data_IF_436602278480
#
_entry.id   IF_436602278480
#
_cell.length_a   1.000
_cell.length_b   1.000
_cell.length_c   1.000
_cell.angle_alpha   90.00
_cell.angle_beta   90.00
_cell.angle_gamma   90.00
#
_symmetry.space_group_name_H-M   'P 1'
#
loop_
_entity.id
_entity.type
_entity.pdbx_description
1 polymer ?
#
# COMPACT_ATOMS: atom_id res chain seq x y z
N UNK A 1 19.08 14.19 16.79
CA UNK A 1 19.59 12.49 17.02
C UNK A 1 19.61 11.95 15.90
N UNK A 2 20.70 11.75 15.06
CA UNK A 2 20.77 11.46 13.19
C UNK A 2 21.14 9.79 14.10
N UNK A 3 19.60 9.14 13.68
CA UNK A 3 20.06 7.91 13.48
C UNK A 3 20.91 7.26 12.77
N UNK A 4 21.77 6.42 13.28
CA UNK A 4 22.73 5.37 12.38
C UNK A 4 21.85 5.31 10.78
N UNK A 5 22.40 5.12 9.94
CA UNK A 5 21.00 4.66 9.14
C UNK A 5 22.15 3.25 8.36
N UNK A 6 20.90 2.46 8.63
CA UNK A 6 21.27 0.69 8.48
C UNK A 6 20.28 0.39 7.07
N UNK A 7 21.00 -0.87 6.17
CA UNK A 7 20.08 -1.01 5.60
C UNK A 7 19.08 -2.08 5.68
N UNK A 8 18.03 -1.46 5.51
CA UNK A 8 16.58 -1.64 5.71
C UNK A 8 16.19 -3.06 4.02
N UNK A 9 16.50 -4.08 4.09
CA UNK A 9 16.45 -5.47 3.25
C UNK A 9 14.58 -5.64 2.89
N UNK A 10 13.67 -5.39 4.03
CA UNK A 10 12.45 -5.92 4.06
C UNK A 10 11.50 -4.52 4.48
N UNK A 11 10.99 -3.72 3.92
CA UNK A 11 10.47 -2.50 4.69
C UNK A 11 8.92 -3.07 4.36
N UNK A 12 7.94 -2.12 5.43
CA UNK A 12 6.39 -2.11 5.53
C UNK A 12 6.27 -0.34 5.37
N UNK A 13 5.25 -0.89 4.17
CA UNK A 13 4.20 0.65 3.89
C UNK A 13 2.85 0.57 4.14
N UNK A 14 2.11 1.53 5.34
CA UNK A 14 0.82 1.53 5.57
C UNK A 14 0.52 2.91 5.54
N UNK A 15 -1.09 3.26 5.50
CA UNK A 15 -1.73 4.17 5.77
C UNK A 15 -2.08 4.32 7.11
N UNK A 16 -1.88 5.52 7.91
CA UNK A 16 -3.17 5.43 9.83
C UNK A 16 -3.71 7.00 9.22
N UNK A 17 -4.75 6.28 9.29
CA UNK A 17 -5.72 7.80 9.48
C UNK A 17 -5.42 8.15 11.08
N UNK A 18 -5.14 9.31 11.21
CA UNK A 18 -5.30 10.00 12.10
C UNK A 18 -5.80 10.98 12.80
N UNK A 19 -6.88 11.30 14.13
CA UNK A 19 -7.65 12.40 14.04
C UNK A 19 -8.96 12.01 13.60
N UNK A 20 -10.07 12.87 13.68
CA UNK A 20 -11.65 13.02 13.24
C UNK A 20 -11.36 14.24 12.48
N UNK A 21 -11.16 13.37 10.80
CA UNK A 21 -10.51 14.68 9.82
C UNK A 21 -9.96 14.17 8.39
N UNK A 22 -9.55 13.17 8.57
CA UNK A 22 -8.96 12.24 7.90
C UNK A 22 -7.06 12.90 7.24
N UNK A 23 -6.27 13.15 8.35
CA UNK A 23 -5.17 13.44 7.81
C UNK A 23 -4.21 11.85 8.19
N UNK A 24 -4.56 11.44 6.69
CA UNK A 24 -3.58 10.30 6.54
C UNK A 24 -2.02 10.26 6.71
N UNK A 25 -1.28 9.28 7.39
CA UNK A 25 0.25 9.65 8.14
C UNK A 25 0.31 8.39 7.22
N UNK A 26 1.37 8.42 6.53
CA UNK A 26 2.66 7.60 5.65
C UNK A 26 3.10 6.82 6.79
N UNK A 27 3.33 5.31 7.15
CA UNK A 27 4.11 5.38 7.97
C UNK A 27 5.49 4.06 6.92
N UNK A 28 6.23 4.14 7.90
CA UNK A 28 7.47 3.23 7.15
C UNK A 28 7.85 2.23 8.30
N UNK A 29 8.60 1.34 8.02
CA UNK A 29 8.48 -0.10 8.90
C UNK A 29 9.98 -0.47 8.56
N UNK A 30 10.89 -1.18 9.38
CA UNK A 30 11.49 -2.25 8.90
C UNK A 30 10.74 -3.54 9.85
N UNK A 31 10.61 -4.68 8.97
CA UNK A 31 9.75 -5.75 9.25
C UNK A 31 10.76 -6.38 9.87
N UNK A 32 12.00 -6.58 9.81
CA UNK A 32 13.48 -7.44 10.40
C UNK A 32 13.25 -6.97 11.71
N UNK A 33 13.67 -5.64 11.73
CA UNK A 33 13.55 -5.36 13.80
C UNK A 33 11.94 -5.04 14.19
N UNK A 34 10.48 -5.08 13.17
CA UNK A 34 9.31 -4.49 14.12
C UNK A 34 9.83 -3.26 14.34
N UNK A 35 10.34 -2.16 14.01
CA UNK A 35 10.55 -0.65 14.01
C UNK A 35 9.97 0.18 13.14
N UNK A 36 9.32 1.20 13.54
CA UNK A 36 8.92 2.40 12.99
C UNK A 36 10.55 3.38 12.40
N UNK A 37 10.94 3.26 11.26
CA UNK A 37 11.07 4.27 10.62
C UNK A 37 10.97 5.43 10.12
N UNK A 38 10.16 5.61 9.64
CA UNK A 38 10.10 6.88 9.21
C UNK A 38 8.44 7.50 9.09
N UNK A 39 7.64 8.37 9.61
CA UNK A 39 5.88 8.77 9.12
C UNK A 39 6.54 9.96 8.44
N UNK A 40 5.41 10.38 7.58
CA UNK A 40 4.93 11.19 6.80
C UNK A 40 3.67 11.95 7.21
N UNK A 41 3.53 12.91 6.93
CA UNK A 41 2.07 13.59 6.73
C UNK A 41 1.25 12.98 4.91
N UNK A 42 0.13 13.45 5.20
CA UNK A 42 -0.86 12.72 3.73
C UNK A 42 -0.27 11.30 3.11
N UNK A 43 -1.09 10.65 2.51
CA UNK A 43 -0.86 9.94 1.32
C UNK A 43 -0.60 10.43 -0.25
N UNK A 44 0.87 11.04 0.16
CA UNK A 44 1.02 11.42 -1.52
C UNK A 44 2.37 10.54 -2.07
N UNK A 45 3.04 11.09 -3.15
CA UNK A 45 3.67 10.22 -4.06
C UNK A 45 4.96 10.74 -3.33
N UNK A 46 4.84 12.57 -3.39
CA UNK A 46 5.83 13.28 -2.43
C UNK A 46 6.17 13.12 -0.81
N UNK A 47 5.26 12.45 -0.18
CA UNK A 47 5.62 12.25 0.55
C UNK A 47 6.31 10.54 0.70
N UNK A 48 6.22 9.51 -0.10
CA UNK A 48 7.10 8.36 -0.02
C UNK A 48 8.87 8.92 -0.43
N UNK A 49 8.35 9.64 -1.62
CA UNK A 49 9.70 10.40 -2.82
C UNK A 49 10.94 11.14 -1.26
N UNK A 50 10.06 11.85 -0.37
CA UNK A 50 10.84 12.18 0.62
C UNK A 50 11.78 11.15 1.67
N UNK A 51 11.35 9.92 1.73
CA UNK A 51 11.93 9.01 1.98
C UNK A 51 12.74 8.31 1.74
N UNK A 52 12.28 8.10 0.31
CA UNK A 52 13.67 7.38 -0.94
C UNK A 52 14.71 8.69 -1.12
N UNK A 53 14.52 9.98 -1.19
CA UNK A 53 15.84 10.71 -1.69
C UNK A 53 16.87 10.76 -0.34
N UNK A 54 15.60 10.79 0.91
CA UNK A 54 16.60 10.05 2.24
C UNK A 54 18.06 9.54 2.07
N UNK A 55 17.58 7.80 1.18
CA UNK A 55 18.26 7.02 1.63
C UNK A 55 19.77 7.18 0.26
N UNK A 56 21.27 6.50 0.80
CA UNK A 56 21.85 6.41 -0.30
C UNK A 56 21.70 6.03 -1.70
N UNK A 57 22.34 5.67 -2.52
CA UNK A 57 22.28 4.09 -3.60
C UNK A 57 22.45 3.12 -2.94
N UNK A 58 23.10 2.72 -2.42
CA UNK A 58 23.65 1.47 -1.41
C UNK A 58 22.55 0.55 -0.93
N UNK A 59 21.60 1.86 0.25
CA UNK A 59 20.51 1.47 0.58
C UNK A 59 19.15 1.14 -0.43
N UNK A 60 18.96 2.09 -1.13
CA UNK A 60 18.06 1.90 -2.38
C UNK A 60 17.98 0.42 -2.68
N UNK A 61 19.18 0.21 -3.18
CA UNK A 61 19.76 -0.95 -3.84
C UNK A 61 19.58 -2.26 -2.77
N UNK A 62 19.90 -2.12 -1.73
CA UNK A 62 20.28 -3.00 -0.43
C UNK A 62 18.17 -3.33 -0.17
N UNK A 63 17.36 -2.85 -0.63
CA UNK A 63 16.66 -3.29 -0.45
C UNK A 63 15.46 -4.15 -1.55
N UNK A 64 15.41 -5.59 -1.09
CA UNK A 64 14.72 -6.49 -1.34
C UNK A 64 13.27 -6.98 -1.49
N UNK A 65 12.80 -6.43 -0.45
CA UNK A 65 10.76 -5.91 -0.71
C UNK A 65 10.19 -5.32 0.08
N UNK A 66 9.30 -4.76 -0.11
CA UNK A 66 8.62 -3.60 0.02
C UNK A 66 6.57 -4.12 0.10
N UNK A 67 6.52 -4.81 1.30
CA UNK A 67 4.89 -4.64 1.30
C UNK A 67 4.17 -3.72 1.70
N UNK A 68 3.25 -3.81 1.18
CA UNK A 68 2.34 -2.12 0.82
C UNK A 68 1.04 -2.72 0.43
N UNK A 69 0.24 -1.77 0.44
CA UNK A 69 -1.21 -1.61 -0.22
C UNK A 69 -1.02 -1.27 -1.57
N UNK A 70 -1.97 -1.65 -2.01
CA UNK A 70 -2.26 -1.34 -3.41
C UNK A 70 -3.13 0.44 -3.61
N UNK A 71 -2.16 0.99 -4.06
CA UNK A 71 -2.20 2.64 -4.02
C UNK A 71 -1.06 3.63 -4.86
N UNK A 72 -1.87 3.95 -6.03
CA UNK A 72 -1.16 4.34 -7.03
C UNK A 72 -0.48 5.34 -6.89
N UNK A 73 -0.10 6.28 -5.75
CA UNK A 73 1.00 7.15 -5.13
C UNK A 73 2.09 6.83 -4.85
N UNK A 74 1.86 5.30 -4.20
CA UNK A 74 3.24 4.83 -3.24
C UNK A 74 3.82 3.82 -4.79
N UNK A 75 3.39 2.94 -5.31
CA UNK A 75 3.73 2.27 -6.51
C UNK A 75 4.32 3.53 -7.32
N UNK A 76 4.17 4.36 -7.68
CA UNK A 76 4.87 5.86 -8.23
C UNK A 76 5.84 6.20 -8.04
N UNK A 77 6.18 6.37 -6.63
CA UNK A 77 7.28 6.45 -5.85
C UNK A 77 8.37 5.45 -5.76
N UNK A 78 7.75 4.48 -5.67
CA UNK A 78 8.64 3.23 -5.57
C UNK A 78 9.04 3.58 -7.14
N UNK A 79 8.39 3.41 -8.20
CA UNK A 79 8.97 2.97 -9.30
C UNK A 79 10.04 4.15 -9.75
N UNK A 80 9.93 5.42 -9.13
CA UNK A 80 10.62 6.50 -9.22
C UNK A 80 12.20 6.27 -8.72
N UNK A 81 12.24 5.69 -7.59
CA UNK A 81 13.62 5.78 -6.49
C UNK A 81 13.89 4.35 -6.03
N UNK A 82 13.68 3.02 -6.36
CA UNK A 82 13.93 1.78 -6.46
C UNK A 82 14.06 1.05 -8.00
N UNK A 83 15.01 0.59 -8.25
CA UNK A 83 15.86 0.11 -9.12
C UNK A 83 15.19 -1.07 -9.96
N UNK A 84 14.43 -1.98 -8.79
CA UNK A 84 13.82 -3.53 -9.32
C UNK A 84 12.57 -2.95 -8.26
N UNK A 85 11.96 -1.82 -8.51
CA UNK A 85 10.76 -1.71 -7.96
C UNK A 85 9.25 -3.01 -7.74
N UNK A 86 9.14 -3.32 -9.22
CA UNK A 86 8.31 -4.21 -9.70
C UNK A 86 8.45 -5.75 -9.06
N UNK A 87 9.64 -5.95 -9.02
CA UNK A 87 9.79 -7.61 -8.36
C UNK A 87 9.95 -7.38 -6.82
N UNK A 88 9.92 -6.46 -6.39
CA UNK A 88 10.28 -6.03 -4.91
C UNK A 88 9.05 -5.80 -4.54
N UNK A 89 7.72 -5.28 -4.80
CA UNK A 89 6.72 -5.03 -4.32
C UNK A 89 5.95 -6.35 -3.75
N UNK A 90 5.46 -6.11 -2.78
CA UNK A 90 4.44 -7.17 -2.09
C UNK A 90 3.69 -6.64 -1.75
N UNK A 91 2.26 -7.09 -2.47
CA UNK A 91 1.01 -6.71 -2.15
C UNK A 91 0.36 -6.78 -1.03
N UNK A 92 -0.63 -6.35 0.33
CA UNK A 92 -0.89 -6.78 1.33
C UNK A 92 -2.04 -7.79 0.97
N UNK A 93 -1.87 -8.96 1.99
CA UNK A 93 -3.00 -9.84 1.37
C UNK A 93 -4.39 -9.08 1.57
N UNK A 94 -4.40 -8.80 2.56
CA UNK A 94 -5.71 -8.68 3.41
C UNK A 94 -6.81 -7.62 2.43
N UNK A 95 -5.90 -6.81 1.80
CA UNK A 95 -6.14 -5.69 1.23
C UNK A 95 -6.22 -6.17 -0.33
N UNK A 96 -5.28 -7.12 -0.56
CA UNK A 96 -5.58 -7.98 -2.02
C UNK A 96 -7.10 -8.83 -2.13
N UNK A 97 -7.39 -9.22 -0.59
CA UNK A 97 -8.83 -10.42 -0.90
C UNK A 97 -9.72 -9.12 -0.44
N UNK A 98 -9.62 -8.19 0.30
CA UNK A 98 -10.89 -6.93 -0.02
C UNK A 98 -11.00 -6.54 -1.04
N UNK A 99 -10.17 -6.30 -1.81
CA UNK A 99 -10.31 -5.53 -2.89
C UNK A 99 -11.06 -6.63 -4.10
N UNK A 100 -10.79 -7.80 -3.79
CA UNK A 100 -11.37 -8.89 -4.85
C UNK A 100 -12.78 -8.88 -4.45
N UNK A 101 -13.06 -9.08 -2.99
CA UNK A 101 -14.62 -8.97 -2.59
C UNK A 101 -15.22 -8.26 -3.04
N UNK A 102 -14.84 -6.96 -2.80
CA UNK A 102 -15.85 -5.87 -3.42
C UNK A 102 -15.96 -5.65 -5.03
N UNK A 103 -15.11 -6.47 -5.84
CA UNK A 103 -15.36 -6.69 -7.48
C UNK A 103 -16.35 -7.64 -7.38
N UNK A 104 -16.20 -8.93 -6.75
CA UNK A 104 -17.55 -9.56 -6.89
C UNK A 104 -18.77 -9.52 -6.15
N UNK A 105 -18.78 -8.82 -5.12
CA UNK A 105 -20.11 -8.02 -4.51
C UNK A 105 -20.46 -7.27 -5.73
N UNK A 106 -20.38 -6.71 -6.26
CA UNK A 106 -20.17 -5.47 -7.78
C UNK A 106 -21.35 -6.54 -8.74
N UNK A 107 -20.38 -7.47 -8.83
CA UNK A 107 -20.88 -7.95 -10.12
C UNK A 107 -21.95 -8.84 -9.71
N UNK A 108 -22.17 -9.57 -8.51
CA UNK A 108 -22.98 -10.12 -7.95
C UNK A 108 -24.92 -8.91 -7.54
N UNK A 109 -24.22 -7.88 -7.35
CA UNK A 109 -25.11 -6.97 -7.12
C UNK A 109 -25.81 -6.53 -8.62
N UNK A 110 -24.90 -6.54 -9.40
CA UNK A 110 -25.08 -6.04 -10.85
C UNK A 110 -26.59 -7.48 -11.58
N UNK A 111 -25.99 -8.64 -11.36
CA UNK A 111 -26.71 -9.80 -11.97
C UNK A 111 -28.02 -9.56 -11.30
N UNK A 112 -27.88 -9.43 -9.78
CA UNK A 112 -29.22 -9.40 -9.22
C UNK A 112 -30.38 -8.48 -9.63
N UNK A 113 -29.83 -7.07 -9.66
CA UNK A 113 -30.81 -6.27 -10.19
C UNK A 113 -31.14 -6.48 -11.74
N UNK A 114 -30.28 -6.93 -12.70
CA UNK A 114 -30.77 -7.82 -13.95
C UNK A 114 -32.10 -8.53 -13.97
N UNK A 115 -31.84 -9.35 -13.27
CA UNK A 115 -32.88 -10.76 -13.13
C UNK A 115 -33.95 -10.43 -12.14
N UNK A 116 -34.12 -9.56 -11.61
CA UNK A 116 -35.16 -8.87 -10.57
C UNK A 116 -36.02 -8.10 -11.85
N UNK A 117 -35.55 -7.37 -12.78
CA UNK A 117 -35.96 -6.62 -13.77
C UNK A 117 -36.77 -7.90 -14.59
N UNK A 118 -36.11 -9.16 -14.56
CA UNK A 118 -36.96 -10.03 -15.46
C UNK A 118 -37.62 -10.94 -14.26
N UNK A 119 -38.15 -10.24 -13.21
CA UNK A 119 -38.81 -11.85 -11.89
C UNK A 119 -38.70 -13.06 -12.25
N UNK A 120 -36.77 -12.93 -12.14
CA UNK A 120 -36.05 -14.04 -11.62
C UNK A 120 -35.48 -13.46 -10.60
N UNK A 121 -35.74 -14.43 -9.34
CA UNK A 121 -35.72 -14.70 -7.64
C UNK A 121 -34.92 -15.36 -7.55
N UNK A 122 -34.22 -15.92 -8.68
CA UNK A 122 -32.87 -16.76 -8.19
C UNK A 122 -32.00 -16.59 -7.02
N UNK A 123 -31.37 -15.31 -7.28
CA UNK A 123 -30.39 -14.56 -6.71
C UNK A 123 -31.19 -13.62 -5.05
N UNK A 124 -32.02 -13.57 -4.89
CA UNK A 124 -32.81 -13.00 -3.47
C UNK A 124 -32.12 -13.72 -1.80
N UNK A 125 -31.44 -13.60 -1.90
CA UNK A 125 -31.65 -14.46 -0.98
C UNK A 125 -29.95 -14.32 -0.47
#
# INVERSE_FOLDING_TARGET
MTKERKIYSRIGMDEKSVGKGHSDMTLVCDLGASMGEFTSEDRKQTSLDDYFEGLSREQREGIEAVVMDICDPYIASMKAHLPQAEENVVFDRYHLMAHMGKVVEKAQKQEHWSLWGQRDETLSG
#
